data_IF_774944446517
#
_entry.id   IF_774944446517
#
_cell.length_a   1.000
_cell.length_b   1.000
_cell.length_c   1.000
_cell.angle_alpha   90.00
_cell.angle_beta   90.00
_cell.angle_gamma   90.00
#
_symmetry.space_group_name_H-M   'P 1'
#
loop_
_entity.id
_entity.type
_entity.pdbx_description
1 polymer ?
#
# COMPACT_ATOMS: atom_id res chain seq x y z
N UNK A 1 9.80 9.84 -24.26
CA UNK A 1 9.17 11.23 -24.76
C UNK A 1 7.67 9.91 -24.24
N UNK A 2 6.59 10.23 -23.63
CA UNK A 2 5.40 9.41 -22.73
C UNK A 2 5.00 8.58 -24.05
N UNK A 3 4.10 7.80 -23.61
CA UNK A 3 2.98 7.32 -23.39
C UNK A 3 2.36 6.87 -21.87
N UNK A 4 2.00 7.56 -21.24
CA UNK A 4 1.09 6.66 -19.88
C UNK A 4 -0.26 6.29 -20.77
N UNK A 5 -0.98 5.88 -20.08
CA UNK A 5 -2.57 5.41 -20.22
C UNK A 5 -3.11 4.32 -20.93
N UNK A 6 -3.68 3.43 -20.27
CA UNK A 6 -4.88 2.57 -19.98
C UNK A 6 -4.83 1.57 -21.09
N UNK A 7 -5.55 0.47 -20.32
CA UNK A 7 -6.42 -0.06 -20.86
C UNK A 7 -6.74 -1.13 -19.72
N UNK A 8 -7.81 -1.30 -18.87
CA UNK A 8 -8.30 -2.23 -17.72
C UNK A 8 -8.87 -3.13 -18.69
N UNK A 9 -8.27 -4.61 -17.94
CA UNK A 9 -9.21 -5.76 -18.41
C UNK A 9 -10.01 -6.45 -17.37
N UNK A 10 -11.33 -6.86 -17.92
CA UNK A 10 -12.43 -6.96 -17.31
C UNK A 10 -12.85 -8.47 -17.16
N UNK A 11 -13.62 -9.00 -16.01
CA UNK A 11 -13.98 -10.62 -16.40
C UNK A 11 -13.51 -11.92 -15.71
N UNK A 12 -14.35 -12.59 -14.97
CA UNK A 12 -15.89 -12.25 -13.79
C UNK A 12 -15.95 -13.46 -12.47
N UNK A 13 -16.37 -12.59 -11.95
CA UNK A 13 -16.94 -13.71 -10.97
C UNK A 13 -17.91 -14.51 -10.66
N UNK A 14 -17.38 -15.38 -9.75
CA UNK A 14 -18.36 -16.32 -9.39
C UNK A 14 -18.55 -16.40 -7.67
N UNK A 15 -19.76 -15.87 -7.27
CA UNK A 15 -20.33 -16.23 -6.36
C UNK A 15 -20.20 -16.60 -4.48
N UNK A 16 -20.33 -15.51 -3.98
CA UNK A 16 -21.10 -15.72 -2.27
C UNK A 16 -19.97 -14.80 -1.40
N UNK A 17 -19.54 -13.94 -2.09
CA UNK A 17 -18.86 -12.67 -0.82
C UNK A 17 -19.56 -11.28 -0.95
N UNK A 18 -20.44 -10.50 -0.29
CA UNK A 18 -20.46 -8.96 -0.44
C UNK A 18 -19.45 -8.02 -0.88
N UNK A 19 -19.39 -8.65 -2.32
CA UNK A 19 -18.04 -8.31 -2.87
C UNK A 19 -18.02 -6.52 -3.05
N UNK A 20 -18.83 -5.92 -2.59
CA UNK A 20 -18.83 -4.70 -3.20
C UNK A 20 -17.74 -3.32 -2.47
N UNK A 21 -16.87 -4.10 -2.21
CA UNK A 21 -15.81 -3.06 -1.42
C UNK A 21 -14.50 -3.83 -1.57
N UNK A 22 -14.72 -4.90 -2.61
CA UNK A 22 -13.13 -5.40 -3.21
C UNK A 22 -12.63 -4.60 -4.35
N UNK A 23 -12.02 -3.24 -3.43
CA UNK A 23 -11.04 -2.53 -4.76
C UNK A 23 -10.43 -3.58 -5.82
N UNK A 24 -10.69 -3.56 -7.07
CA UNK A 24 -10.06 -4.54 -7.59
C UNK A 24 -8.51 -4.68 -7.66
N UNK A 25 -8.43 -6.13 -8.06
CA UNK A 25 -7.09 -6.49 -7.24
C UNK A 25 -5.83 -5.36 -8.50
N UNK A 26 -5.96 -5.00 -9.63
CA UNK A 26 -5.56 -3.46 -10.19
C UNK A 26 -5.29 -2.07 -9.47
N UNK A 27 -6.58 -1.76 -8.59
CA UNK A 27 -6.62 -0.79 -8.15
C UNK A 27 -5.68 -1.60 -6.26
N UNK A 28 -5.42 -2.09 -6.21
CA UNK A 28 -4.91 -2.54 -4.99
C UNK A 28 -3.15 -2.18 -5.33
N UNK A 29 -2.46 -1.46 -4.72
CA UNK A 29 -1.17 -1.45 -4.44
C UNK A 29 -0.34 -1.92 -3.17
N UNK A 30 1.01 -2.50 -3.05
CA UNK A 30 1.95 -3.30 -2.03
C UNK A 30 2.73 -2.16 -1.68
N UNK A 31 2.32 -1.95 -0.23
CA UNK A 31 3.75 -0.27 -0.17
C UNK A 31 4.78 -1.50 1.15
N UNK A 32 5.60 -0.53 1.55
CA UNK A 32 6.45 -1.36 2.74
C UNK A 32 6.86 -0.29 3.32
N UNK A 33 7.39 -0.11 4.71
CA UNK A 33 7.40 1.27 5.49
C UNK A 33 8.53 0.64 6.38
N UNK A 34 9.50 1.13 7.30
CA UNK A 34 10.25 1.12 8.46
C UNK A 34 9.21 1.38 9.37
N UNK A 35 8.97 0.66 10.39
CA UNK A 35 8.18 0.97 11.38
C UNK A 35 8.14 2.28 12.28
N UNK A 36 9.84 2.23 12.92
CA UNK A 36 10.36 3.45 13.26
C UNK A 36 10.49 5.13 12.84
N UNK A 37 9.93 4.67 10.98
CA UNK A 37 9.83 5.81 10.92
C UNK A 37 8.38 6.50 10.36
N UNK A 38 7.40 5.97 11.11
CA UNK A 38 5.60 5.78 10.92
C UNK A 38 6.01 7.03 11.87
N UNK A 39 4.93 7.99 11.75
CA UNK A 39 3.74 9.09 12.17
C UNK A 39 2.51 8.85 11.24
N UNK A 40 1.37 9.49 12.15
CA UNK A 40 0.28 9.56 11.83
C UNK A 40 -0.82 10.29 12.65
N UNK A 41 -1.96 10.72 11.72
CA UNK A 41 -2.97 12.28 12.30
C UNK A 41 -3.51 11.15 11.81
N UNK A 42 -4.96 11.88 11.85
CA UNK A 42 -6.97 11.67 11.85
C UNK A 42 -6.71 11.02 10.46
N UNK A 43 -5.79 11.38 9.65
CA UNK A 43 -5.96 11.17 8.27
C UNK A 43 -5.09 10.43 6.98
N UNK A 44 -3.92 10.43 7.57
CA UNK A 44 -2.63 10.18 7.12
C UNK A 44 -1.79 8.89 7.95
N UNK A 45 -1.25 8.18 7.38
CA UNK A 45 -0.42 7.72 7.67
C UNK A 45 1.59 8.69 6.76
N UNK A 46 2.43 9.01 7.93
CA UNK A 46 3.59 9.36 7.47
C UNK A 46 4.74 8.20 7.56
N UNK A 47 5.46 8.34 6.32
CA UNK A 47 6.39 7.71 6.33
C UNK A 47 7.60 7.29 5.35
N UNK A 48 8.45 6.58 5.32
CA UNK A 48 8.91 5.79 3.74
C UNK A 48 8.40 5.32 3.47
N UNK A 49 7.47 5.21 2.76
CA UNK A 49 6.75 4.16 2.15
C UNK A 49 7.25 4.12 0.81
N UNK A 50 7.36 2.83 0.48
CA UNK A 50 8.08 2.07 -1.19
C UNK A 50 7.35 1.38 -1.27
N UNK A 51 7.47 0.85 -2.52
CA UNK A 51 6.94 -0.35 -3.23
C UNK A 51 8.20 -2.04 -2.93
N UNK A 52 9.20 -0.95 -2.63
CA UNK A 52 10.45 -2.09 -2.05
C UNK A 52 10.76 -1.85 -1.10
N UNK A 53 10.79 -3.14 -0.37
CA UNK A 53 11.32 -3.76 0.83
C UNK A 53 12.51 -2.80 1.28
N UNK A 54 13.14 -3.22 0.65
CA UNK A 54 14.92 -2.66 0.41
C UNK A 54 15.32 -1.10 0.72
N UNK A 55 13.91 -0.67 -0.40
CA UNK A 55 13.97 0.72 -0.64
C UNK A 55 13.53 1.15 0.78
N UNK A 56 12.40 1.00 0.95
CA UNK A 56 11.42 1.15 2.51
C UNK A 56 12.37 1.49 3.83
N UNK A 57 13.18 0.66 3.70
CA UNK A 57 14.48 0.16 4.67
C UNK A 57 15.58 1.21 4.50
N UNK A 58 16.04 1.99 3.85
CA UNK A 58 17.51 2.22 3.04
C UNK A 58 17.11 4.21 2.57
N UNK A 59 16.00 4.04 2.28
CA UNK A 59 15.43 5.87 1.97
C UNK A 59 14.91 6.68 3.06
N UNK A 60 15.25 7.93 3.30
CA UNK A 60 14.61 8.98 3.95
C UNK A 60 13.68 9.91 3.64
N UNK A 61 13.00 9.46 2.10
CA UNK A 61 12.20 9.80 1.62
C UNK A 61 10.90 10.17 1.99
N UNK A 62 10.36 11.30 3.13
CA UNK A 62 9.15 11.00 3.49
C UNK A 62 7.79 11.07 2.73
N UNK A 63 6.77 10.12 2.69
CA UNK A 63 5.46 9.79 1.90
C UNK A 63 4.64 9.81 3.03
N UNK A 64 3.67 9.72 2.03
CA UNK A 64 2.03 9.72 3.02
C UNK A 64 0.74 8.36 2.92
N UNK A 65 0.55 7.54 2.89
CA UNK A 65 -0.72 7.02 3.02
C UNK A 65 -2.28 7.66 3.52
N UNK A 66 -2.94 7.60 2.53
CA UNK A 66 -4.50 8.26 3.18
C UNK A 66 -5.18 6.83 3.98
N UNK A 67 -5.28 7.04 5.33
CA UNK A 67 -5.58 5.77 6.27
C UNK A 67 -7.06 5.46 5.55
N UNK A 68 -7.89 6.36 4.69
CA UNK A 68 -9.39 5.85 3.88
C UNK A 68 -8.60 4.69 2.80
N UNK A 69 -7.28 4.41 2.25
CA UNK A 69 -6.76 3.55 1.40
C UNK A 69 -6.13 2.77 1.51
N UNK A 70 -6.19 2.39 2.86
CA UNK A 70 -5.36 0.92 3.54
C UNK A 70 -6.59 0.26 3.42
N UNK A 71 -6.27 -0.80 2.79
CA UNK A 71 -7.54 -2.01 2.71
C UNK A 71 -6.98 -2.84 4.08
N UNK A 72 -5.70 -3.47 4.26
CA UNK A 72 -4.64 -4.00 5.47
C UNK A 72 -3.39 -3.58 5.13
N UNK A 73 -2.90 -4.09 6.83
CA UNK A 73 -1.64 -3.90 7.11
C UNK A 73 -1.38 -5.11 8.16
N UNK A 74 0.09 -5.44 7.49
CA UNK A 74 0.96 -6.84 8.41
C UNK A 74 2.58 -5.77 8.95
N UNK A 75 2.46 -6.30 10.20
CA UNK A 75 4.24 -6.32 10.59
C UNK A 75 4.90 -7.70 9.90
N UNK A 76 5.83 -7.25 9.42
CA UNK A 76 6.89 -8.04 9.03
C UNK A 76 7.96 -8.54 9.99
N UNK A 77 8.50 -7.51 10.77
CA UNK A 77 9.58 -7.25 11.91
C UNK A 77 11.06 -7.66 10.78
N UNK A 78 11.06 -6.90 9.88
CA UNK A 78 12.51 -7.44 9.03
C UNK A 78 13.89 -6.38 8.98
N UNK A 79 13.09 -4.88 9.10
CA UNK A 79 14.39 -4.14 9.08
C UNK A 79 14.78 -3.86 10.57
N UNK A 80 15.49 -3.40 11.39
CA UNK A 80 15.92 -3.61 12.87
C UNK A 80 14.87 -4.55 13.77
N UNK A 81 14.46 -5.04 13.22
CA UNK A 81 12.96 -5.54 13.73
C UNK A 81 11.43 -5.33 13.86
N UNK A 82 11.80 -4.39 13.14
CA UNK A 82 10.23 -3.79 12.96
C UNK A 82 9.75 -3.28 11.56
N UNK A 83 8.99 -3.79 10.28
CA UNK A 83 8.64 -3.26 9.05
C UNK A 83 7.25 -3.53 9.37
N UNK A 84 6.59 -2.74 8.62
CA UNK A 84 4.93 -3.01 8.14
C UNK A 84 5.43 -3.41 6.32
N UNK A 85 4.26 -4.32 6.45
CA UNK A 85 3.61 -4.48 5.11
C UNK A 85 1.98 -3.91 4.52
N UNK A 86 2.33 -2.89 4.13
CA UNK A 86 0.81 -2.49 3.58
C UNK A 86 0.09 -2.72 2.46
N UNK A 87 -0.95 -2.62 2.18
CA UNK A 87 -1.80 -3.01 0.94
C UNK A 87 -3.00 -1.63 0.76
N UNK A 88 -2.94 -1.00 -0.07
CA UNK A 88 -3.65 0.25 -0.28
C UNK A 88 -4.77 -0.02 -1.68
N UNK A 89 -5.60 0.63 -1.95
CA UNK A 89 -6.19 1.07 -2.73
C UNK A 89 -5.99 2.13 -3.43
N UNK A 90 -6.95 2.30 -5.12
CA UNK A 90 -6.15 3.31 -5.70
C UNK A 90 -7.56 4.63 -5.76
#
# INVERSE_FOLDING_TARGET
MEKLDDFFELLPVNESLDVNQIAPYSTIKQSWAAYDTLSSDSSWFYGNFSSSFSEACSSRTMSRIAKSAVVFQQYQGACEGRSIHIFTHS
#
